data_IF_002200540747
#
_entry.id   IF_002200540747
#
_cell.length_a   1.000
_cell.length_b   1.000
_cell.length_c   1.000
_cell.angle_alpha   90.00
_cell.angle_beta   90.00
_cell.angle_gamma   90.00
#
_symmetry.space_group_name_H-M   'P 1'
#
loop_
_entity.id
_entity.type
_entity.pdbx_description
1 polymer ?
#
# COMPACT_ATOMS: atom_id res chain seq x y z
N UNK A 1 -6.29 0.12 -9.49
CA UNK A 1 -7.49 0.93 -8.70
C UNK A 1 -7.86 0.77 -7.50
N UNK A 2 -7.26 -1.01 -7.31
CA UNK A 2 -7.74 -1.18 -5.91
C UNK A 2 -6.99 -0.81 -4.57
N UNK A 3 -5.93 0.14 -5.18
CA UNK A 3 -4.83 1.03 -3.80
C UNK A 3 -5.59 2.13 -4.22
N UNK A 4 -6.96 2.48 -4.95
CA UNK A 4 -7.36 3.54 -4.78
C UNK A 4 -8.99 3.17 -3.62
N UNK A 5 -9.26 1.93 -3.44
CA UNK A 5 -10.10 1.85 -2.38
C UNK A 5 -11.63 1.31 -3.80
N UNK A 6 -11.51 1.46 -4.86
CA UNK A 6 -12.59 1.10 -5.43
C UNK A 6 -12.63 -0.31 -5.82
N UNK A 7 -13.70 -0.75 -5.79
CA UNK A 7 -13.93 -2.62 -6.31
C UNK A 7 -13.19 -2.78 -8.17
N UNK A 8 -12.43 -3.96 -7.84
CA UNK A 8 -11.77 -3.71 -9.93
C UNK A 8 -12.68 -5.40 -9.94
N UNK A 9 -13.46 -5.66 -11.15
CA UNK A 9 -13.89 -7.00 -11.44
C UNK A 9 -12.92 -6.92 -12.97
N UNK A 10 -12.48 -8.23 -12.52
CA UNK A 10 -11.52 -9.04 -13.44
C UNK A 10 -12.27 -10.06 -14.20
N UNK A 11 -12.03 -10.10 -15.31
CA UNK A 11 -12.90 -11.29 -16.28
C UNK A 11 -12.06 -12.44 -16.62
N UNK A 12 -10.34 -12.24 -15.81
CA UNK A 12 -9.84 -13.53 -16.40
C UNK A 12 -8.68 -13.63 -14.53
N UNK A 13 -8.38 -14.96 -14.56
CA UNK A 13 -7.54 -15.27 -13.25
C UNK A 13 -6.02 -14.59 -13.85
N UNK A 14 -5.97 -14.91 -14.70
CA UNK A 14 -4.52 -14.67 -15.15
C UNK A 14 -4.00 -12.97 -15.16
N UNK A 15 -4.78 -12.28 -15.04
CA UNK A 15 -4.73 -11.05 -14.73
C UNK A 15 -4.08 -10.71 -13.49
N UNK A 16 -4.51 -11.28 -12.15
CA UNK A 16 -4.36 -10.83 -10.62
C UNK A 16 -3.01 -10.44 -10.71
N UNK A 17 -3.33 -8.71 -10.58
CA UNK A 17 -2.06 -8.47 -9.98
C UNK A 17 -2.11 -8.30 -8.07
N UNK A 18 -3.51 -8.09 -7.81
CA UNK A 18 -3.50 -8.31 -6.42
C UNK A 18 -4.52 -9.48 -5.81
N UNK A 19 -4.09 -9.58 -4.55
CA UNK A 19 -4.84 -11.30 -3.94
C UNK A 19 -6.41 -11.02 -4.53
N UNK A 20 -6.79 -12.47 -4.49
CA UNK A 20 -8.31 -12.41 -5.35
C UNK A 20 -8.55 -11.93 -4.43
N UNK A 21 -9.12 -11.82 -2.66
CA UNK A 21 -9.51 -10.99 -2.22
C UNK A 21 -9.91 -9.52 -2.29
N UNK A 22 -8.87 -8.80 -3.04
CA UNK A 22 -9.34 -7.44 -3.22
C UNK A 22 -9.93 -7.37 -4.61
N UNK A 23 -10.64 -8.36 -5.67
CA UNK A 23 -10.60 -8.38 -6.85
C UNK A 23 -12.32 -8.96 -6.60
N UNK A 24 -12.90 -8.65 -7.48
CA UNK A 24 -14.08 -9.69 -7.78
C UNK A 24 -13.91 -10.49 -9.10
N UNK A 25 -13.71 -11.66 -9.35
CA UNK A 25 -13.25 -12.79 -9.89
C UNK A 25 -14.54 -12.96 -11.22
N UNK A 26 -14.66 -12.51 -11.90
CA UNK A 26 -15.96 -12.93 -12.90
C UNK A 26 -15.88 -14.43 -13.72
N UNK A 27 -16.69 -15.13 -13.79
CA UNK A 27 -16.43 -16.94 -14.06
C UNK A 27 -16.77 -16.89 -15.87
N UNK A 28 -18.23 -16.08 -15.99
CA UNK A 28 -18.36 -15.57 -17.41
C UNK A 28 -19.38 -14.16 -17.83
N UNK A 29 -19.42 -14.53 -18.80
CA UNK A 29 -20.05 -12.92 -19.14
C UNK A 29 -21.09 -12.25 -18.27
N UNK A 30 -22.28 -13.07 -18.13
CA UNK A 30 -23.22 -12.68 -17.20
C UNK A 30 -22.87 -12.43 -15.74
N UNK A 31 -22.02 -13.34 -15.35
CA UNK A 31 -21.56 -13.34 -13.79
C UNK A 31 -20.46 -11.35 -13.94
N UNK A 32 -19.72 -11.19 -14.81
CA UNK A 32 -19.29 -10.35 -14.89
C UNK A 32 -20.03 -8.94 -14.76
N UNK A 33 -21.15 -8.61 -15.61
CA UNK A 33 -21.93 -7.81 -15.20
C UNK A 33 -22.47 -7.56 -13.81
N UNK A 34 -23.11 -8.92 -13.74
CA UNK A 34 -23.64 -8.86 -11.82
C UNK A 34 -22.86 -8.38 -11.36
N UNK A 35 -21.15 -8.76 -11.23
CA UNK A 35 -20.18 -8.02 -10.56
C UNK A 35 -19.76 -6.86 -10.59
N UNK A 36 -20.30 -6.48 -11.65
CA UNK A 36 -19.78 -4.82 -12.28
C UNK A 36 -21.45 -3.82 -10.86
N UNK A 37 -22.46 -4.52 -11.09
CA UNK A 37 -23.61 -4.17 -10.62
C UNK A 37 -23.20 -4.04 -8.57
N UNK A 38 -22.51 -5.24 -8.56
CA UNK A 38 -22.35 -5.49 -6.59
C UNK A 38 -20.96 -4.42 -6.94
N UNK A 39 -20.27 -4.27 -7.86
CA UNK A 39 -19.10 -3.27 -7.53
C UNK A 39 -19.48 -1.89 -7.18
N UNK A 40 -20.47 -1.18 -7.88
CA UNK A 40 -20.91 -0.32 -8.44
C UNK A 40 -21.62 0.23 -7.17
N UNK A 41 -22.73 -1.01 -6.67
CA UNK A 41 -23.28 -0.97 -4.90
C UNK A 41 -22.26 -0.85 -3.70
N UNK A 42 -21.16 -1.42 -3.74
CA UNK A 42 -20.38 -1.65 -2.82
C UNK A 42 -19.42 0.02 -3.01
N UNK A 43 -19.14 0.52 -4.17
CA UNK A 43 -18.35 1.24 -3.87
C UNK A 43 -17.10 1.60 -3.36
N UNK A 44 -16.36 2.81 -3.33
CA UNK A 44 -15.09 2.84 -2.58
C UNK A 44 -15.40 1.97 -1.05
N UNK A 45 -14.44 1.66 -0.93
CA UNK A 45 -14.44 0.82 0.50
C UNK A 45 -12.37 1.35 1.14
N UNK A 46 -12.54 2.01 1.92
CA UNK A 46 -11.06 2.27 2.99
C UNK A 46 -10.44 0.82 2.72
N UNK A 47 -10.91 -0.04 3.48
CA UNK A 47 -10.05 -1.88 3.95
C UNK A 47 -9.42 -2.04 2.40
N UNK A 48 -9.84 -1.79 1.35
CA UNK A 48 -9.32 -2.27 0.48
C UNK A 48 -7.75 -1.01 -0.10
N UNK A 49 -7.78 -0.05 -0.14
CA UNK A 49 -6.83 0.96 -0.13
C UNK A 49 -5.71 0.36 1.03
N UNK A 50 -6.47 -0.38 2.24
CA UNK A 50 -5.09 -0.86 3.34
C UNK A 50 -4.73 -2.25 3.10
N UNK A 51 -5.39 -2.70 2.07
CA UNK A 51 -4.56 -4.17 1.92
C UNK A 51 -4.09 -3.79 0.58
N UNK A 52 -4.45 -3.05 -0.37
CA UNK A 52 -3.68 -2.99 -1.67
C UNK A 52 -2.63 -2.39 -1.32
N UNK A 53 -2.44 -1.46 -0.16
CA UNK A 53 -0.70 -1.03 0.00
C UNK A 53 -0.16 -1.60 0.83
N UNK A 54 -0.77 -2.39 1.43
CA UNK A 54 0.12 -3.89 2.13
C UNK A 54 0.57 -4.69 1.52
N UNK A 55 -0.54 -5.01 0.72
CA UNK A 55 0.46 -6.19 -0.21
C UNK A 55 1.63 -5.28 -1.48
N UNK A 56 1.54 -4.25 -1.51
CA UNK A 56 2.23 -3.66 -2.84
C UNK A 56 4.21 -3.69 -1.64
N UNK A 57 3.44 -3.02 -0.23
CA UNK A 57 4.96 -2.89 0.37
C UNK A 57 5.52 -4.47 0.62
N UNK A 58 4.48 -5.38 1.26
CA UNK A 58 4.92 -7.25 0.89
C UNK A 58 5.41 -6.79 -0.37
N UNK A 59 4.84 -6.92 -1.47
CA UNK A 59 5.70 -7.28 -2.42
C UNK A 59 6.93 -6.44 -3.31
N UNK A 60 7.05 -5.21 -2.75
CA UNK A 60 8.17 -4.36 -2.92
C UNK A 60 9.30 -5.06 -1.86
N UNK A 61 9.02 -5.71 -0.89
CA UNK A 61 10.07 -5.74 0.54
C UNK A 61 10.60 -7.09 -0.38
N UNK A 62 9.71 -8.31 -0.73
CA UNK A 62 10.03 -9.83 -1.22
C UNK A 62 10.61 -9.94 -2.46
N UNK A 63 10.82 -8.32 -3.47
CA UNK A 63 10.88 -8.03 -4.64
C UNK A 63 12.72 -7.56 -4.97
N UNK A 64 12.81 -6.64 -3.38
CA UNK A 64 14.11 -6.33 -3.36
C UNK A 64 15.17 -7.10 -3.21
N UNK A 65 15.46 -7.44 -3.81
CA UNK A 65 17.31 -8.47 -3.84
C UNK A 65 18.12 -7.41 -3.23
N UNK A 66 18.73 -7.44 -1.71
CA UNK A 66 20.43 -6.78 -1.73
C UNK A 66 21.30 -7.05 -2.21
N UNK A 67 21.60 -6.07 -3.44
CA UNK A 67 22.89 -6.90 -4.35
C UNK A 67 24.07 -6.23 -3.41
N UNK A 68 24.66 -7.02 -2.27
CA UNK A 68 26.00 -6.62 -1.48
C UNK A 68 26.95 -7.40 -1.65
N UNK A 69 27.04 -8.22 -2.70
CA UNK A 69 28.25 -9.17 -3.24
C UNK A 69 28.69 -8.85 -4.16
N UNK A 70 28.22 -8.02 -5.02
CA UNK A 70 29.07 -8.13 -6.22
C UNK A 70 30.18 -6.93 -6.84
N UNK A 71 29.94 -5.99 -5.82
CA UNK A 71 31.14 -4.89 -5.95
C UNK A 71 32.06 -4.51 -4.95
N UNK A 72 32.32 -5.52 -4.36
CA UNK A 72 33.42 -5.40 -2.87
C UNK A 72 34.80 -7.03 -3.39
N UNK A 73 35.10 -6.39 -4.68
CA UNK A 73 36.80 -6.83 -5.19
C UNK A 73 36.86 -8.22 -6.33
N UNK A 74 37.63 -7.35 -7.87
CA UNK A 74 37.63 -8.28 -8.54
C UNK A 74 38.87 -8.91 -8.61
N UNK A 75 39.61 -8.78 -7.52
CA UNK A 75 41.08 -9.04 -7.21
C UNK A 75 41.29 -9.88 -5.49
N UNK A 76 40.89 -11.53 -5.49
CA UNK A 76 41.42 -12.09 -5.13
C UNK A 76 41.11 -13.68 -6.09
N UNK A 77 41.56 -14.19 -6.21
CA UNK A 77 41.29 -16.02 -7.19
C UNK A 77 40.14 -16.98 -6.65
N UNK A 78 39.57 -17.20 -7.28
CA UNK A 78 38.79 -18.98 -6.94
C UNK A 78 39.06 -19.26 -5.88
N UNK A 79 38.63 -18.98 -4.59
CA UNK A 79 38.76 -19.82 -3.65
C UNK A 79 37.72 -20.67 -4.04
N UNK A 80 37.79 -22.35 -4.26
CA UNK A 80 36.52 -22.75 -4.07
C UNK A 80 35.86 -22.94 -2.74
N UNK A 81 34.69 -22.94 -2.69
CA UNK A 81 34.13 -22.56 -1.15
C UNK A 81 34.52 -23.42 -0.49
N UNK A 82 35.13 -22.86 0.70
CA UNK A 82 35.29 -24.06 1.85
C UNK A 82 33.68 -24.73 2.40
N UNK A 83 33.84 -25.78 2.51
CA UNK A 83 32.68 -26.48 2.51
C UNK A 83 32.32 -25.71 4.29
N UNK A 84 31.35 -24.60 4.50
CA UNK A 84 30.67 -24.07 5.84
C UNK A 84 29.95 -25.20 6.43
N UNK A 85 30.33 -25.81 7.41
CA UNK A 85 29.36 -27.07 8.10
C UNK A 85 28.01 -26.80 8.48
N UNK A 86 27.58 -26.86 7.40
CA UNK A 86 25.89 -26.73 7.97
C UNK A 86 25.46 -27.28 9.12
N UNK A 87 24.84 -25.71 9.54
CA UNK A 87 24.43 -26.18 11.09
C UNK A 87 23.43 -27.04 11.01
N UNK A 88 23.38 -27.86 12.26
CA UNK A 88 22.01 -28.93 12.49
C UNK A 88 20.67 -28.62 12.14
N UNK A 89 20.58 -27.19 12.48
CA UNK A 89 19.35 -26.27 11.98
C UNK A 89 19.23 -26.38 10.71
N UNK A 90 19.89 -26.25 9.93
CA UNK A 90 19.43 -26.00 8.36
C UNK A 90 18.98 -27.70 7.58
N UNK A 91 19.71 -28.72 8.76
CA UNK A 91 20.04 -30.06 8.09
C UNK A 91 18.90 -30.57 8.38
N UNK A 92 18.18 -30.37 9.61
CA UNK A 92 16.44 -30.29 10.25
C UNK A 92 15.80 -29.66 9.28
N UNK A 93 15.61 -28.56 9.19
CA UNK A 93 15.06 -27.64 8.12
C UNK A 93 14.59 -28.44 6.50
N UNK A 94 15.85 -29.07 6.21
CA UNK A 94 16.01 -29.31 4.43
C UNK A 94 14.88 -30.61 4.34
N UNK A 95 14.90 -31.11 5.46
CA UNK A 95 14.01 -32.75 5.87
C UNK A 95 12.49 -32.02 6.24
N UNK A 96 12.04 -30.65 6.77
CA UNK A 96 10.72 -30.84 6.92
C UNK A 96 10.55 -31.06 5.25
N UNK A 97 8.70 -31.55 5.34
CA UNK A 97 7.83 -31.25 3.95
C UNK A 97 7.85 -29.68 3.60
N UNK A 98 7.60 -29.66 2.54
CA UNK A 98 7.35 -28.15 2.02
C UNK A 98 6.14 -27.55 2.81
N UNK A 99 5.02 -28.25 3.05
CA UNK A 99 4.00 -27.48 3.83
C UNK A 99 4.36 -27.16 4.98
N UNK A 100 5.24 -28.11 5.80
CA UNK A 100 5.78 -27.71 7.38
C UNK A 100 6.62 -26.51 7.30
N UNK A 101 7.38 -26.71 6.00
CA UNK A 101 8.18 -25.53 5.63
C UNK A 101 7.66 -23.91 5.44
N UNK A 102 6.63 -23.89 5.35
CA UNK A 102 5.61 -22.94 4.44
C UNK A 102 5.23 -22.47 5.62
N UNK A 103 4.24 -23.04 6.67
CA UNK A 103 3.74 -22.88 8.01
C UNK A 103 5.11 -22.34 9.03
N UNK A 104 6.02 -22.62 9.35
CA UNK A 104 6.92 -22.63 10.00
C UNK A 104 7.75 -21.32 9.25
N UNK A 105 7.95 -21.35 7.96
CA UNK A 105 8.90 -20.22 7.02
C UNK A 105 7.51 -18.73 7.90
N UNK A 106 6.29 -18.46 7.91
CA UNK A 106 5.68 -17.18 8.49
C UNK A 106 5.57 -17.52 9.84
N UNK A 107 6.38 -18.27 10.75
CA UNK A 107 6.86 -17.87 12.20
C UNK A 107 8.76 -18.05 11.90
N UNK A 108 9.29 -18.21 11.32
CA UNK A 108 10.88 -18.32 11.36
C UNK A 108 11.78 -17.74 10.15
N UNK A 109 10.98 -17.20 8.89
CA UNK A 109 11.79 -16.27 8.53
C UNK A 109 12.11 -14.91 9.00
N UNK A 110 13.64 -15.21 9.64
CA UNK A 110 14.83 -14.12 9.43
C UNK A 110 15.05 -13.66 8.05
N UNK A 111 13.89 -12.87 7.36
CA UNK A 111 14.20 -12.32 5.99
C UNK A 111 15.44 -11.41 6.47
N UNK A 112 16.23 -11.49 5.53
CA UNK A 112 17.46 -10.42 5.78
C UNK A 112 16.85 -8.89 4.84
N UNK A 113 15.96 -8.40 5.61
CA UNK A 113 15.94 -6.91 5.86
C UNK A 113 16.78 -5.83 6.60
N UNK A 114 17.26 -5.10 6.43
CA UNK A 114 17.05 -4.04 7.15
C UNK A 114 16.61 -4.09 8.53
N UNK A 115 16.84 -3.64 9.41
CA UNK A 115 15.67 -3.57 10.65
C UNK A 115 14.25 -2.81 10.22
N UNK A 116 14.56 -1.76 9.67
CA UNK A 116 13.89 -1.05 8.88
C UNK A 116 12.21 -1.47 8.34
N UNK A 117 12.30 -2.97 7.40
CA UNK A 117 12.04 -3.71 6.81
C UNK A 117 10.92 -4.98 7.42
N UNK A 118 11.77 -5.71 8.74
CA UNK A 118 11.10 -6.45 9.36
C UNK A 118 10.02 -5.64 10.36
N UNK A 119 10.27 -4.38 10.68
CA UNK A 119 9.15 -4.08 11.55
C UNK A 119 7.61 -3.36 10.80
N UNK A 120 7.90 -2.92 9.74
CA UNK A 120 6.85 -2.95 8.40
C UNK A 120 6.39 -4.02 7.83
N UNK A 121 7.19 -5.06 7.86
CA UNK A 121 6.34 -6.86 7.11
C UNK A 121 5.37 -6.93 8.93
N UNK A 122 6.52 -7.15 9.61
CA UNK A 122 5.41 -6.94 11.32
C UNK A 122 4.03 -6.51 11.45
N UNK A 123 4.45 -5.02 11.24
CA UNK A 123 3.13 -4.32 11.71
C UNK A 123 1.49 -4.70 9.88
N UNK A 124 2.42 -4.78 8.83
CA UNK A 124 1.84 -5.59 8.01
C UNK A 124 0.66 -6.62 8.59
N UNK A 125 1.68 -7.80 8.95
CA UNK A 125 1.07 -8.88 10.26
C UNK A 125 0.36 -8.78 10.98
N UNK A 126 1.10 -8.18 11.72
CA UNK A 126 0.19 -8.09 13.52
C UNK A 126 -0.84 -6.83 13.55
N UNK A 127 -0.79 -6.01 12.11
CA UNK A 127 -1.70 -4.79 12.32
C UNK A 127 -1.96 -4.39 13.31
N UNK A 128 -0.82 -3.75 13.59
CA UNK A 128 -0.44 -3.03 14.87
C UNK A 128 -1.93 -1.93 15.05
N UNK A 129 -2.82 -1.83 15.15
CA UNK A 129 -3.78 -0.65 15.60
C UNK A 129 -3.65 0.47 15.85
N UNK A 130 -3.26 1.37 14.90
CA UNK A 130 -3.27 2.98 14.81
C UNK A 130 -4.35 2.93 14.18
N UNK A 131 -5.19 2.98 15.30
CA UNK A 131 -7.04 3.66 14.66
C UNK A 131 -7.06 4.86 14.39
N UNK A 132 -6.45 5.38 12.97
CA UNK A 132 -6.82 6.44 12.26
C UNK A 132 -8.68 6.44 12.62
N UNK A 133 -8.97 7.38 12.80
CA UNK A 133 -10.44 7.45 12.42
C UNK A 133 -10.59 8.11 11.51
N UNK A 134 -10.94 7.11 10.55
CA UNK A 134 -11.29 7.54 8.73
C UNK A 134 -12.66 7.78 8.62
N UNK A 135 -13.70 7.26 9.58
CA UNK A 135 -15.04 7.62 9.45
C UNK A 135 -15.18 9.14 8.96
N UNK A 136 -14.76 10.12 9.61
CA UNK A 136 -14.99 11.31 8.90
C UNK A 136 -14.91 11.39 7.28
N UNK A 137 -13.30 10.96 6.96
CA UNK A 137 -12.88 10.89 5.71
C UNK A 137 -14.01 10.37 4.78
N UNK A 138 -14.24 9.14 5.36
CA UNK A 138 -15.10 8.55 4.46
C UNK A 138 -16.61 8.86 4.06
N UNK A 139 -17.34 9.75 5.61
CA UNK A 139 -18.21 10.71 5.39
C UNK A 139 -18.50 11.82 4.27
N UNK A 140 -16.82 12.33 4.44
CA UNK A 140 -16.90 13.48 3.76
C UNK A 140 -16.67 13.02 1.54
N UNK A 141 -15.80 12.01 1.52
CA UNK A 141 -15.85 11.05 0.51
C UNK A 141 -16.54 10.60 -0.28
N UNK A 142 -17.92 10.35 0.72
CA UNK A 142 -19.42 10.04 0.42
C UNK A 142 -20.70 11.07 0.17
N UNK A 143 -19.92 12.77 0.72
CA UNK A 143 -20.41 13.67 0.48
C UNK A 143 -20.28 14.43 -0.47
N UNK A 144 -19.24 14.36 -0.41
CA UNK A 144 -18.33 14.86 -1.78
C UNK A 144 -18.33 14.07 -3.50
N UNK A 145 -19.05 12.74 -3.32
CA UNK A 145 -19.41 11.72 -4.47
C UNK A 145 -20.56 12.21 -5.47
N UNK A 146 -20.74 13.44 -4.58
CA UNK A 146 -21.95 14.25 -5.74
C UNK A 146 -21.19 15.10 -6.63
N UNK A 147 -19.90 15.11 -6.47
CA UNK A 147 -18.94 15.60 -7.74
C UNK A 147 -19.55 14.98 -8.94
N UNK A 148 -20.38 14.88 -9.62
CA UNK A 148 -20.71 15.03 -11.51
C UNK A 148 -19.04 15.82 -11.38
N UNK A 149 -17.70 15.62 -12.07
CA UNK A 149 -16.61 16.32 -12.28
C UNK A 149 -17.53 16.36 -13.44
N UNK A 150 -18.17 17.88 -13.70
CA UNK A 150 -18.67 18.61 -14.66
C UNK A 150 -17.68 18.57 -16.05
N UNK A 151 -17.50 17.60 -16.26
CA UNK A 151 -17.00 17.69 -17.76
C UNK A 151 -16.93 18.53 -18.99
N UNK A 152 -18.57 18.74 -18.96
CA UNK A 152 -19.06 19.77 -19.63
C UNK A 152 -17.86 20.92 -19.62
N UNK A 153 -17.83 21.51 -18.69
CA UNK A 153 -16.27 22.81 -18.61
C UNK A 153 -15.27 22.52 -18.76
N UNK A 154 -14.32 21.28 -18.91
CA UNK A 154 -13.23 20.96 -19.36
C UNK A 154 -12.53 20.72 -20.55
N UNK A 155 -13.93 20.96 -21.68
CA UNK A 155 -13.46 20.87 -23.02
C UNK A 155 -13.22 21.62 -23.27
N UNK A 156 -13.05 23.21 -22.97
CA UNK A 156 -13.06 24.56 -23.45
C UNK A 156 -11.98 25.17 -23.90
N UNK A 157 -10.56 24.78 -22.37
CA UNK A 157 -9.72 25.77 -21.95
C UNK A 157 -8.44 24.08 -21.12
N UNK A 158 -7.74 23.75 -21.36
CA UNK A 158 -6.73 22.67 -20.40
C UNK A 158 -6.54 24.20 -19.65
N UNK A 159 -6.87 23.89 -18.49
CA UNK A 159 -6.65 24.42 -17.04
C UNK A 159 -4.93 24.48 -16.87
N UNK A 160 -5.01 25.94 -16.51
CA UNK A 160 -3.11 26.12 -16.52
C UNK A 160 -2.70 25.04 -14.88
N UNK A 161 -1.67 24.99 -15.14
CA UNK A 161 -1.43 24.28 -13.87
C UNK A 161 -1.43 24.22 -12.31
N UNK A 162 -1.25 26.42 -12.51
CA UNK A 162 -1.41 27.10 -11.47
C UNK A 162 -2.85 26.47 -10.57
N UNK A 163 -4.03 27.15 -11.66
CA UNK A 163 -5.13 26.28 -11.08
C UNK A 163 -5.36 24.96 -10.60
N UNK A 164 -5.36 24.20 -11.36
CA UNK A 164 -5.04 22.86 -10.73
C UNK A 164 -4.36 22.56 -9.43
N UNK A 165 -3.23 22.94 -9.49
CA UNK A 165 -2.10 22.87 -8.65
C UNK A 165 -3.47 23.10 -7.04
N UNK A 166 -3.86 24.81 -7.30
CA UNK A 166 -4.35 25.47 -6.23
C UNK A 166 -5.41 24.58 -5.77
N UNK A 167 -6.33 23.71 -6.81
CA UNK A 167 -7.67 22.84 -6.45
C UNK A 167 -7.23 21.55 -5.84
N UNK A 168 -6.07 21.12 -5.85
CA UNK A 168 -5.38 19.88 -5.25
C UNK A 168 -5.31 20.17 -3.90
N UNK A 169 -4.63 21.09 -3.74
CA UNK A 169 -4.66 21.92 -2.00
C UNK A 169 -5.60 22.28 -1.55
N UNK A 170 -6.45 22.65 -2.16
CA UNK A 170 -7.80 22.73 -1.15
C UNK A 170 -8.41 21.41 -0.91
N UNK A 171 -8.50 20.40 -1.79
CA UNK A 171 -9.03 19.34 -1.62
C UNK A 171 -7.90 18.41 -0.34
N UNK A 172 -6.80 18.72 -0.52
CA UNK A 172 -6.07 18.40 0.44
C UNK A 172 -6.02 18.73 1.64
N UNK A 173 -6.89 20.14 2.05
CA UNK A 173 -6.80 21.30 2.86
C UNK A 173 -8.10 20.40 3.82
N UNK A 174 -9.25 20.35 2.82
CA UNK A 174 -10.39 19.61 3.17
C UNK A 174 -9.82 18.16 3.55
N UNK A 175 -9.00 16.94 3.36
CA UNK A 175 -8.93 15.85 3.74
C UNK A 175 -8.20 16.04 5.52
N UNK A 176 -7.42 17.70 5.01
CA UNK A 176 -6.27 17.38 6.76
C UNK A 176 -7.74 17.78 7.99
N UNK A 177 -8.16 18.80 7.63
CA UNK A 177 -9.24 18.82 8.65
C UNK A 177 -10.26 17.79 9.28
N UNK A 178 -10.82 16.96 8.22
CA UNK A 178 -11.02 15.86 8.43
C UNK A 178 -10.90 14.75 9.05
N UNK A 179 -9.11 14.63 8.93
CA UNK A 179 -8.29 14.00 9.45
C UNK A 179 -8.05 14.50 11.36
N UNK A 180 -7.71 15.83 11.38
CA UNK A 180 -7.33 16.30 12.66
C UNK A 180 -8.43 17.22 13.26
N UNK A 181 -9.46 16.93 13.53
CA UNK A 181 -10.26 18.03 14.17
C UNK A 181 -10.30 18.48 15.25
N UNK A 182 -9.78 19.94 15.33
CA UNK A 182 -9.35 20.45 16.22
C UNK A 182 -8.59 21.95 16.10
N UNK A 183 -8.80 23.23 16.68
CA UNK A 183 -8.46 24.56 16.35
C UNK A 183 -6.75 24.43 16.18
N UNK A 184 -6.01 24.93 15.10
CA UNK A 184 -4.65 25.14 14.91
C UNK A 184 -4.02 25.56 16.08
N UNK A 185 -3.41 24.53 16.69
CA UNK A 185 -2.35 24.49 17.55
C UNK A 185 -1.15 24.00 16.46
N UNK A 186 -0.96 24.95 15.25
CA UNK A 186 0.14 24.44 14.11
C UNK A 186 1.11 24.88 15.04
N UNK A 187 1.38 25.67 15.78
CA UNK A 187 2.70 26.24 16.46
C UNK A 187 3.45 24.97 16.94
N UNK A 188 2.73 24.00 17.43
CA UNK A 188 3.49 22.85 18.21
C UNK A 188 3.58 21.84 17.35
N UNK A 189 3.38 21.68 16.20
CA UNK A 189 4.17 20.82 15.52
C UNK A 189 5.17 20.33 15.66
N UNK A 190 6.35 19.61 15.98
CA UNK A 190 7.14 19.69 16.54
C UNK A 190 7.76 18.95 15.49
N UNK A 191 9.28 19.27 14.09
CA UNK A 191 9.67 18.54 13.18
C UNK A 191 9.89 17.06 13.60
N UNK A 192 9.32 16.40 14.67
CA UNK A 192 9.98 15.02 14.59
C UNK A 192 9.07 14.30 13.47
N UNK A 193 9.91 13.79 12.52
CA UNK A 193 9.73 12.96 11.81
C UNK A 193 8.73 13.42 10.28
N UNK A 194 8.99 12.55 9.27
CA UNK A 194 8.03 12.69 7.88
C UNK A 194 6.60 12.27 7.85
N UNK A 195 6.01 12.56 9.10
CA UNK A 195 4.56 11.81 9.37
C UNK A 195 3.52 12.84 8.69
N UNK A 196 2.55 12.16 8.77
CA UNK A 196 1.26 12.66 8.04
C UNK A 196 0.73 13.72 8.06
N UNK A 197 0.55 14.10 9.26
CA UNK A 197 0.20 15.30 9.84
C UNK A 197 1.08 16.41 9.36
N UNK A 198 2.41 16.17 9.45
CA UNK A 198 3.02 17.53 9.19
C UNK A 198 3.31 18.19 7.77
N UNK A 199 3.45 16.59 6.94
CA UNK A 199 2.86 16.78 5.30
C UNK A 199 1.70 17.01 5.05
N UNK A 200 0.69 16.79 5.31
CA UNK A 200 -0.64 17.29 4.81
C UNK A 200 -0.59 19.00 5.24
N UNK A 201 0.14 19.32 6.51
CA UNK A 201 0.13 20.80 6.92
C UNK A 201 0.98 21.68 5.89
N UNK A 202 2.59 20.83 5.82
CA UNK A 202 2.71 21.90 5.02
C UNK A 202 2.85 22.20 3.25
N UNK A 203 1.79 21.17 2.82
CA UNK A 203 0.98 21.60 1.66
C UNK A 203 -0.02 22.00 1.85
N UNK A 204 -0.76 22.64 2.54
CA UNK A 204 -1.65 23.25 2.95
C UNK A 204 -1.66 24.51 3.74
N UNK A 205 -0.53 24.97 4.57
CA UNK A 205 -0.30 26.30 4.77
C UNK A 205 -0.28 27.13 4.34
N UNK A 206 -0.15 27.56 2.62
CA UNK A 206 -0.21 28.38 1.92
C UNK A 206 -1.46 28.48 1.13
N UNK A 207 -3.01 28.27 1.77
CA UNK A 207 -3.91 28.26 1.01
C UNK A 207 -4.58 28.95 1.90
#
# INVERSE_FOLDING_TARGET
MGLLGLPVVLYSKDLILYPADLNYLAKNKNDYFRKIETALKNGWNYNRVKYAYRWLSLLHSSCTYPFRVLDTQPNNAFSIPHYQKVSLNEKIQRLLPVQVKQILSQILVKVPFTDVGKNQIQDCIRQKITNIDIAKVEKMLLKSSNTLVNIKDLRQQAPRVAVENLQIRRELKVIYEALFPGKNNLRNIKKTGNNLKYNLYRITRNL
#
